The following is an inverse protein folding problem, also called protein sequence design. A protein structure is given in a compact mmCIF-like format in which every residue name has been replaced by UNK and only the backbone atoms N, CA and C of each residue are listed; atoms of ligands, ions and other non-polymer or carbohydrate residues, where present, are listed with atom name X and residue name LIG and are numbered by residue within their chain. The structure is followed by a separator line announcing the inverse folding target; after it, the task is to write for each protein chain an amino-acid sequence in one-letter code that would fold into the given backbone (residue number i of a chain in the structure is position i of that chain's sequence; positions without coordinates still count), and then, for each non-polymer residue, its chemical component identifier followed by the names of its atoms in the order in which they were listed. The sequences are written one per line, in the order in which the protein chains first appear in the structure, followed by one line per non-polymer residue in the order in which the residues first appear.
data_IF_453566713879
#
_entry.id   IF_453566713879
#
_cell.length_a   1.000
_cell.length_b   1.000
_cell.length_c   1.000
_cell.angle_alpha   90.00
_cell.angle_beta   90.00
_cell.angle_gamma   90.00
#
_symmetry.space_group_name_H-M   'P 1'
#
loop_
_entity.id
_entity.type
_entity.pdbx_description
1 polymer ?
#
# COMPACT_ATOMS: atom_id res chain seq x y z
N UNK A 1 -6.56 -27.41 -7.86
CA UNK A 1 -5.50 -26.46 -8.36
C UNK A 1 -4.10 -26.66 -7.32
N UNK A 2 -3.07 -27.33 -7.81
CA UNK A 2 -1.75 -27.06 -7.07
C UNK A 2 -1.65 -25.77 -6.56
N UNK A 3 -0.64 -25.37 -5.28
CA UNK A 3 -0.15 -24.41 -4.84
C UNK A 3 0.74 -23.92 -5.93
N UNK A 4 0.75 -22.86 -6.65
CA UNK A 4 1.86 -22.30 -7.62
C UNK A 4 3.13 -22.30 -7.13
N UNK A 5 3.98 -22.61 -7.41
CA UNK A 5 5.34 -22.25 -6.73
C UNK A 5 5.67 -21.04 -7.29
N UNK A 6 5.55 -20.18 -6.39
CA UNK A 6 5.66 -18.50 -6.11
C UNK A 6 6.20 -18.60 -5.19
N UNK A 7 7.32 -16.98 -5.69
CA UNK A 7 8.59 -16.89 -4.55
C UNK A 7 8.08 -15.65 -4.24
N UNK A 8 8.05 -15.52 -2.72
CA UNK A 8 7.79 -14.66 -1.98
C UNK A 8 9.47 -13.97 -1.88
N UNK A 9 8.86 -12.56 -1.48
CA UNK A 9 10.20 -11.89 -1.08
C UNK A 9 9.73 -10.49 -0.12
N UNK A 10 10.61 -10.44 1.06
CA UNK A 10 10.31 -9.23 1.79
C UNK A 10 10.94 -8.06 0.94
N UNK A 11 10.09 -7.12 1.23
CA UNK A 11 10.66 -5.61 0.58
C UNK A 11 10.76 -4.70 1.51
N UNK A 12 9.96 -4.89 2.39
CA UNK A 12 10.07 -4.19 3.25
C UNK A 12 9.92 -5.32 4.63
N UNK A 13 10.98 -6.01 5.93
CA UNK A 13 10.37 -6.48 6.01
C UNK A 13 9.48 -7.08 7.36
N UNK A 14 8.59 -8.51 7.14
CA UNK A 14 7.99 -8.40 8.43
C UNK A 14 8.00 -9.04 9.88
N UNK A 15 7.48 -8.08 10.50
CA UNK A 15 7.55 -8.32 11.94
C UNK A 15 6.32 -8.46 12.51
N UNK A 16 5.91 -10.31 12.51
CA UNK A 16 5.29 -10.60 13.19
C UNK A 16 4.74 -10.35 14.54
N UNK A 17 5.39 -10.24 15.54
CA UNK A 17 5.41 -10.27 17.14
C UNK A 17 6.43 -9.30 17.61
N UNK A 18 7.77 -8.06 17.17
CA UNK A 18 8.03 -7.70 17.64
C UNK A 18 8.33 -6.13 16.70
N UNK A 19 6.54 -5.85 17.71
CA UNK A 19 6.78 -4.41 17.55
C UNK A 19 8.22 -3.56 18.71
N UNK A 20 9.18 -4.58 19.29
CA UNK A 20 10.29 -3.73 19.62
C UNK A 20 10.75 -3.13 18.75
N UNK A 21 11.10 -1.96 18.39
CA UNK A 21 11.48 -0.80 18.55
C UNK A 21 12.08 -0.31 19.14
N UNK A 22 13.26 -0.02 19.58
CA UNK A 22 13.84 1.01 20.27
C UNK A 22 13.81 2.53 19.98
N UNK A 23 12.73 3.09 20.78
CA UNK A 23 12.38 4.49 21.12
C UNK A 23 12.98 4.97 21.60
N UNK A 24 12.76 6.58 21.74
CA UNK A 24 13.79 7.40 22.49
C UNK A 24 12.54 8.54 23.20
N UNK A 25 12.19 8.48 24.10
CA UNK A 25 10.93 9.15 24.96
C UNK A 25 11.90 10.75 25.10
N UNK A 26 10.45 11.62 25.51
CA UNK A 26 10.80 12.81 25.60
C UNK A 26 12.22 13.81 26.57
N UNK A 27 12.44 12.70 27.41
CA UNK A 27 13.40 12.96 28.51
C UNK A 27 15.20 11.87 27.76
N UNK A 28 15.04 11.28 26.40
CA UNK A 28 15.76 10.82 25.82
C UNK A 28 16.13 9.37 26.52
N UNK A 29 15.47 8.51 27.14
CA UNK A 29 15.65 7.37 27.75
C UNK A 29 15.25 6.62 26.71
N UNK A 30 15.72 5.70 26.11
CA UNK A 30 15.69 4.43 25.33
C UNK A 30 15.21 3.51 25.97
N UNK A 31 13.55 2.57 25.45
CA UNK A 31 12.93 1.85 25.83
C UNK A 31 13.02 0.46 24.64
N UNK A 32 12.67 -0.64 24.86
CA UNK A 32 12.60 -1.41 24.25
C UNK A 32 10.72 -2.13 24.63
N UNK A 33 10.09 -1.24 25.95
CA UNK A 33 9.23 -2.05 25.96
C UNK A 33 7.98 -2.02 24.87
N UNK A 34 6.97 -2.71 24.75
CA UNK A 34 6.19 -3.58 23.71
C UNK A 34 4.95 -3.07 24.21
N UNK A 35 4.09 -2.64 23.21
CA UNK A 35 2.64 -2.48 22.85
C UNK A 35 2.34 -3.34 22.47
N UNK A 36 1.01 -4.58 22.45
CA UNK A 36 0.40 -4.91 21.76
C UNK A 36 -0.48 -4.48 20.52
N UNK A 37 0.12 -5.00 19.17
CA UNK A 37 -0.28 -3.59 18.37
C UNK A 37 -1.99 -4.21 17.64
N UNK A 38 -2.69 -3.12 18.45
CA UNK A 38 -4.06 -3.31 17.70
C UNK A 38 -4.31 -1.91 16.72
N UNK A 39 -3.57 -2.10 15.43
CA UNK A 39 -3.41 -1.79 14.61
C UNK A 39 -4.37 -0.82 13.43
N UNK A 40 -5.51 -1.00 13.37
CA UNK A 40 -6.76 -0.75 13.06
C UNK A 40 -7.02 0.77 13.73
N UNK A 41 -7.35 0.78 14.98
CA UNK A 41 -7.90 1.62 15.24
C UNK A 41 -7.26 2.76 15.88
N UNK A 42 -5.32 2.30 16.02
CA UNK A 42 -4.89 3.02 16.07
C UNK A 42 -4.59 3.97 14.34
N UNK A 43 -4.69 3.12 13.48
CA UNK A 43 -4.59 4.06 12.14
C UNK A 43 -5.21 5.10 11.48
N UNK A 44 -6.48 5.03 12.21
CA UNK A 44 -7.43 6.11 12.10
C UNK A 44 -7.47 7.15 13.16
N UNK A 45 -6.13 7.09 14.28
CA UNK A 45 -6.17 8.17 14.80
C UNK A 45 -5.45 9.74 13.88
N UNK A 46 -5.85 11.04 14.65
CA UNK A 46 -5.12 12.00 14.26
C UNK A 46 -3.73 12.27 13.79
N UNK A 47 -3.21 11.51 15.10
CA UNK A 47 -1.55 11.51 14.44
C UNK A 47 -1.01 10.11 14.48
N UNK A 48 -0.15 10.06 14.32
CA UNK A 48 0.59 8.60 14.75
C UNK A 48 1.03 8.13 15.83
N UNK A 49 0.77 6.73 16.27
CA UNK A 49 0.68 5.85 17.32
C UNK A 49 1.80 4.50 17.19
N UNK A 50 2.43 4.73 16.18
CA UNK A 50 3.68 3.85 16.04
C UNK A 50 5.02 4.40 14.70
N UNK A 51 5.67 4.44 15.37
CA UNK A 51 7.00 4.72 14.16
C UNK A 51 6.75 5.26 12.56
N UNK A 52 7.15 5.78 11.87
CA UNK A 52 6.96 6.23 10.52
C UNK A 52 8.48 6.30 10.14
N UNK A 53 8.99 5.15 9.89
CA UNK A 53 10.50 5.72 10.10
C UNK A 53 11.04 5.48 8.40
N UNK A 54 11.43 6.27 8.09
CA UNK A 54 12.32 6.48 6.68
C UNK A 54 13.60 5.74 6.94
N UNK A 55 14.58 5.15 5.88
CA UNK A 55 15.97 4.44 5.87
C UNK A 55 16.08 3.37 4.91
N UNK A 56 17.03 2.60 4.89
CA UNK A 56 17.42 1.12 4.07
C UNK A 56 16.82 0.23 4.82
N UNK A 57 16.52 -0.84 4.28
CA UNK A 57 15.81 -2.24 4.28
C UNK A 57 16.24 -2.81 5.84
N UNK A 58 15.19 -3.20 6.63
CA UNK A 58 15.25 -2.99 8.11
C UNK A 58 15.35 -1.89 9.39
N UNK A 59 15.19 -1.23 8.40
CA UNK A 59 15.17 0.47 9.60
C UNK A 59 13.81 0.96 9.22
N UNK A 60 13.85 1.12 8.00
CA UNK A 60 12.51 1.80 7.36
C UNK A 60 11.27 0.97 7.75
N UNK A 61 9.81 1.52 7.49
CA UNK A 61 9.03 0.54 7.71
C UNK A 61 7.92 1.32 7.17
N UNK A 62 7.13 0.14 6.94
CA UNK A 62 5.51 0.02 6.45
C UNK A 62 4.29 -0.58 7.39
N UNK A 63 3.73 0.44 7.90
CA UNK A 63 2.62 -0.45 9.12
C UNK A 63 1.23 0.35 8.56
N UNK A 64 0.32 -0.94 8.73
CA UNK A 64 -1.41 -0.86 8.00
C UNK A 64 -1.46 0.31 6.93
N UNK A 65 -0.61 -0.88 6.11
CA UNK A 65 -0.78 -0.30 4.38
C UNK A 65 -2.01 -0.71 3.88
N UNK A 66 -2.64 0.35 3.63
CA UNK A 66 -4.10 0.57 2.82
C UNK A 66 -3.82 0.86 1.22
N UNK A 67 -3.18 1.60 0.73
CA UNK A 67 -2.70 1.45 -0.53
C UNK A 67 -1.58 0.92 -1.13
N UNK A 68 -1.45 0.41 -2.53
CA UNK A 68 -0.02 0.03 -2.73
C UNK A 68 -0.27 0.53 -4.28
N UNK A 69 0.65 0.97 -4.92
CA UNK A 69 0.77 1.26 -6.48
C UNK A 69 2.39 0.87 -6.93
N UNK A 70 2.37 -0.41 -7.82
CA UNK A 70 4.06 -0.90 -8.22
C UNK A 70 4.40 0.84 -9.14
N UNK A 71 5.55 1.14 -9.21
CA UNK A 71 6.40 1.99 -10.15
C UNK A 71 6.12 1.10 -11.37
N UNK A 72 6.05 1.64 -12.39
CA UNK A 72 6.05 1.56 -13.84
C UNK A 72 6.89 2.01 -14.86
N UNK A 73 8.34 2.63 -13.74
CA UNK A 73 9.02 3.35 -14.45
C UNK A 73 10.51 2.31 -14.82
N UNK A 74 11.22 2.31 -15.93
CA UNK A 74 12.23 1.66 -16.31
C UNK A 74 13.15 1.76 -16.16
N UNK A 75 14.42 0.92 -16.16
CA UNK A 75 15.75 1.43 -16.16
C UNK A 75 15.93 2.11 -17.26
N UNK A 76 15.61 1.53 -18.60
CA UNK A 76 15.91 2.39 -19.56
C UNK A 76 14.52 2.49 -20.65
N UNK A 77 14.08 3.59 -21.11
CA UNK A 77 13.24 4.10 -21.93
C UNK A 77 13.06 2.87 -23.11
N UNK A 78 12.74 1.69 -23.23
CA UNK A 78 12.72 0.54 -24.25
C UNK A 78 11.97 0.01 -23.95
N UNK A 79 10.95 -1.04 -24.74
CA UNK A 79 10.52 -2.41 -23.98
C UNK A 79 10.98 -3.38 -24.29
N UNK A 80 10.51 -4.07 -22.97
CA UNK A 80 11.39 -5.00 -22.22
C UNK A 80 12.52 -4.60 -21.12
N UNK A 81 12.91 -3.60 -21.05
CA UNK A 81 13.15 -2.85 -20.01
C UNK A 81 12.91 -3.28 -18.83
N UNK A 82 13.70 -3.57 -17.79
CA UNK A 82 13.13 -4.27 -16.47
C UNK A 82 12.78 -3.15 -15.50
N UNK A 83 11.65 -2.96 -14.76
CA UNK A 83 11.20 -2.25 -14.15
C UNK A 83 12.37 -1.58 -13.04
N UNK A 84 12.01 -0.30 -12.50
CA UNK A 84 13.04 0.37 -11.72
C UNK A 84 13.15 -0.13 -10.51
N UNK A 85 11.87 -0.97 -9.87
CA UNK A 85 11.37 -2.00 -9.53
C UNK A 85 10.71 -0.81 -7.84
N UNK A 86 10.72 0.27 -8.30
CA UNK A 86 9.95 1.16 -6.97
C UNK A 86 8.59 0.73 -6.47
N UNK A 87 8.16 0.86 -5.56
CA UNK A 87 7.10 0.13 -4.78
C UNK A 87 6.11 1.93 -3.97
N UNK A 88 5.29 2.10 -4.50
CA UNK A 88 4.67 3.17 -3.34
C UNK A 88 3.55 2.84 -2.36
N UNK A 89 3.18 3.08 -1.59
CA UNK A 89 2.29 3.04 -0.76
C UNK A 89 1.83 3.77 0.26
N UNK A 90 0.54 3.98 0.96
CA UNK A 90 0.28 4.72 1.85
C UNK A 90 -0.48 3.73 3.17
N UNK A 91 0.00 4.37 4.07
CA UNK A 91 -0.36 3.70 5.75
C UNK A 91 -1.35 5.09 6.45
N UNK A 92 -2.16 4.73 7.60
CA UNK A 92 -2.84 5.81 8.12
C UNK A 92 -2.15 7.32 8.39
N UNK A 93 -0.95 7.65 7.96
CA UNK A 93 -0.87 8.74 7.58
C UNK A 93 0.32 9.52 6.75
N UNK A 94 0.98 8.83 5.89
CA UNK A 94 1.74 9.26 4.67
C UNK A 94 1.66 8.29 3.59
N UNK A 95 2.11 8.74 2.07
CA UNK A 95 2.78 8.29 1.47
C UNK A 95 3.70 8.05 0.99
N UNK A 96 4.92 6.78 0.88
CA UNK A 96 6.05 6.50 0.80
C UNK A 96 6.11 5.70 -0.17
N UNK A 97 7.48 6.01 -0.39
CA UNK A 97 8.13 4.95 -1.53
C UNK A 97 9.06 3.65 -0.74
N UNK A 98 9.36 2.29 -1.31
CA UNK A 98 9.86 1.70 -1.16
C UNK A 98 10.61 1.31 -2.34
N UNK A 99 12.33 1.36 -2.27
CA UNK A 99 13.56 1.06 -3.80
C UNK A 99 13.32 -0.04 -3.73
N UNK A 100 13.75 -0.48 -4.95
CA UNK A 100 14.41 -1.89 -5.18
C UNK A 100 15.58 -2.26 -4.17
N UNK A 101 16.12 -1.48 -3.34
CA UNK A 101 16.98 -2.23 -2.18
C UNK A 101 16.46 -2.50 -0.78
N UNK A 102 15.05 -1.75 -0.68
CA UNK A 102 14.39 -1.86 0.56
C UNK A 102 14.35 -0.36 1.30
N UNK A 103 14.69 0.66 0.67
CA UNK A 103 14.96 1.59 1.42
C UNK A 103 13.64 2.51 1.34
N UNK A 104 13.08 2.77 2.63
CA UNK A 104 11.58 3.55 2.44
C UNK A 104 11.83 4.79 2.57
N UNK A 105 11.58 5.72 1.95
CA UNK A 105 11.37 7.20 1.74
C UNK A 105 9.73 7.93 1.76
N UNK A 106 9.83 8.85 2.71
CA UNK A 106 8.31 9.25 2.80
C UNK A 106 7.95 10.70 1.80
N UNK A 107 6.78 10.25 0.74
CA UNK A 107 6.61 11.65 -0.06
C UNK A 107 6.12 12.30 0.58
N UNK A 108 5.12 12.49 1.15
CA UNK A 108 3.88 13.27 1.81
C UNK A 108 3.44 12.57 3.05
N UNK A 109 2.72 13.71 4.10
CA UNK A 109 2.46 13.56 5.32
C UNK A 109 3.72 13.10 6.14
N UNK A 110 3.11 12.48 7.39
CA UNK A 110 3.83 12.39 8.53
C UNK A 110 4.81 11.59 8.39
N UNK A 111 6.51 11.80 8.93
CA UNK A 111 7.62 10.63 9.22
C UNK A 111 8.10 11.21 11.03
N UNK A 112 8.33 10.08 11.08
CA UNK A 112 9.09 10.14 12.66
C UNK A 112 10.73 10.92 12.30
N UNK A 113 11.03 11.78 13.35
CA UNK A 113 12.53 12.10 13.43
C UNK A 113 13.43 11.58 13.91
N UNK A 114 13.93 10.78 13.55
CA UNK A 114 14.79 9.62 14.34
C UNK A 114 14.59 8.44 14.55
N UNK A 115 14.73 7.73 15.65
CA UNK A 115 14.43 5.95 15.75
C UNK A 115 13.44 5.72 16.04
N UNK A 116 12.31 6.88 16.19
CA UNK A 116 10.40 6.48 16.67
C UNK A 116 10.41 7.05 17.98
N UNK A 117 8.96 7.21 18.01
CA UNK A 117 8.76 7.66 19.22
C UNK A 117 7.65 6.63 20.47
N UNK A 118 7.65 7.25 21.42
CA UNK A 118 6.86 6.38 22.40
C UNK A 118 5.36 6.83 22.50
N UNK A 119 4.06 5.50 21.64
CA UNK A 119 3.28 5.97 21.73
C UNK A 119 2.62 6.55 22.95
N UNK A 120 2.64 6.99 23.77
CA UNK A 120 2.21 7.54 24.88
C UNK A 120 2.01 8.90 24.84
N UNK A 121 3.33 9.36 24.11
CA UNK A 121 3.66 10.65 24.08
C UNK A 121 2.97 11.40 22.92
N UNK A 122 2.77 13.11 23.26
CA UNK A 122 2.13 13.65 21.55
C UNK A 122 3.76 13.85 20.68
N UNK A 123 3.27 13.04 19.96
CA UNK A 123 4.63 13.41 19.12
C UNK A 123 4.93 14.47 18.63
N UNK A 124 4.06 15.66 18.44
CA UNK A 124 4.43 16.92 17.84
C UNK A 124 5.02 17.66 18.69
N UNK A 125 4.35 17.47 20.09
CA UNK A 125 4.89 18.61 21.24
C UNK A 125 6.00 17.99 21.69
N UNK A 126 6.83 16.80 21.58
CA UNK A 126 8.00 16.44 21.52
C UNK A 126 9.51 16.55 20.03
N UNK A 127 8.38 16.99 19.37
CA UNK A 127 9.16 17.06 18.36
C UNK A 127 10.00 15.84 17.64
N UNK A 128 8.99 15.02 17.78
CA UNK A 128 9.45 13.04 17.23
C UNK A 128 8.89 13.01 15.77
N UNK A 129 7.90 13.95 15.42
CA UNK A 129 7.23 14.02 14.24
C UNK A 129 7.37 14.90 13.44
N UNK A 130 7.67 14.79 12.12
CA UNK A 130 7.89 16.07 11.12
C UNK A 130 7.25 15.66 10.29
N UNK A 131 6.22 16.76 9.23
CA UNK A 131 5.45 16.63 7.88
C UNK A 131 6.27 16.89 6.83
N UNK A 132 5.93 16.01 5.98
CA UNK A 132 6.52 15.95 5.08
C UNK A 132 5.86 16.76 3.97
N UNK A 133 6.41 17.61 2.60
CA UNK A 133 5.61 18.43 1.90
C UNK A 133 5.73 19.89 2.51
N UNK A 134 5.25 20.87 1.21
CA UNK A 134 4.44 22.13 1.85
C UNK A 134 3.54 22.34 1.76
N UNK A 135 3.12 22.48 3.01
CA UNK A 135 1.57 22.79 3.35
C UNK A 135 0.92 23.90 3.49
N UNK A 136 1.74 25.26 3.42
CA UNK A 136 1.68 26.54 3.79
C UNK A 136 0.35 27.12 2.63
N UNK A 137 -0.11 25.98 1.62
CA UNK A 137 -1.76 25.93 0.87
C UNK A 137 -2.21 26.02 1.02
N UNK A 138 -2.41 24.55 1.90
CA UNK A 138 -4.08 24.05 2.70
C UNK A 138 -4.84 25.16 3.91
N UNK A 139 -5.56 25.07 3.73
CA UNK A 139 -6.33 25.40 4.54
C UNK A 139 -6.89 25.12 5.95
N UNK A 140 -6.96 23.70 5.32
CA UNK A 140 -7.86 23.05 6.52
C UNK A 140 -6.56 22.39 7.34
N UNK A 141 -6.78 21.52 7.81
CA UNK A 141 -5.94 20.05 9.29
C UNK A 141 -4.89 20.12 8.22
N UNK A 142 -3.49 19.89 8.51
CA UNK A 142 -2.01 19.63 7.92
C UNK A 142 -1.84 18.18 8.16
N UNK A 143 -1.39 17.33 7.16
CA UNK A 143 -0.95 16.33 7.03
C UNK A 143 -2.14 15.79 6.85
N UNK A 144 -2.22 14.03 6.48
CA UNK A 144 -2.89 13.08 6.30
C UNK A 144 -3.53 12.33 6.95
N UNK A 145 -4.83 12.31 7.13
CA UNK A 145 -6.19 11.44 8.16
C UNK A 145 -6.45 10.37 7.61
N UNK A 146 -5.72 9.15 7.71
CA UNK A 146 -6.67 8.17 6.98
C UNK A 146 -6.59 7.96 5.51
N UNK A 147 -5.61 7.93 4.45
CA UNK A 147 -5.57 7.81 2.60
C UNK A 147 -5.61 6.48 2.70
N UNK A 148 -6.75 6.30 2.63
CA UNK A 148 -6.77 4.73 1.70
C UNK A 148 -6.61 4.29 0.12
N UNK A 149 -6.05 5.30 -0.36
CA UNK A 149 -5.88 5.50 -1.85
C UNK A 149 -4.90 6.60 -2.42
N UNK A 150 -4.43 6.29 -3.40
CA UNK A 150 -3.69 7.44 -4.09
C UNK A 150 -3.82 7.14 -5.73
N UNK A 151 -3.52 8.07 -6.45
CA UNK A 151 -3.04 8.05 -7.75
C UNK A 151 -2.34 8.88 -8.05
N UNK A 152 -0.72 8.80 -8.69
CA UNK A 152 0.06 9.01 -9.98
C UNK A 152 -0.75 9.76 -11.24
N UNK A 153 -1.01 10.99 -11.59
CA UNK A 153 -1.29 11.73 -12.48
C UNK A 153 -0.93 10.80 -13.65
N UNK A 154 -0.88 10.39 -14.51
CA UNK A 154 -0.28 9.33 -15.35
C UNK A 154 0.68 11.06 -16.58
N UNK A 155 0.01 11.51 -17.34
CA UNK A 155 0.46 12.55 -17.85
C UNK A 155 1.35 13.75 -17.12
N UNK A 156 1.62 13.29 -15.86
CA UNK A 156 2.88 14.26 -15.31
C UNK A 156 3.86 13.57 -14.70
N UNK A 157 4.21 12.57 -14.84
CA UNK A 157 4.80 11.11 -14.52
C UNK A 157 5.97 10.94 -15.99
N UNK A 158 5.80 12.01 -17.16
CA UNK A 158 6.46 11.27 -18.38
C UNK A 158 8.20 12.19 -17.79
N UNK A 159 9.07 11.42 -18.56
CA UNK A 159 10.56 11.87 -18.06
C UNK A 159 10.79 12.64 -19.28
N UNK A 160 11.84 13.49 -19.47
CA UNK A 160 12.30 14.30 -20.58
C UNK A 160 13.81 13.90 -21.16
N UNK A 161 13.96 12.69 -22.00
CA UNK A 161 15.13 12.47 -22.80
C UNK A 161 15.85 13.63 -23.58
N UNK A 162 15.46 14.79 -23.79
CA UNK A 162 16.14 15.73 -24.11
C UNK A 162 16.64 16.50 -23.24
N UNK A 163 16.73 16.32 -22.04
CA UNK A 163 17.24 17.02 -21.06
C UNK A 163 18.56 16.32 -20.61
N UNK A 164 19.62 16.93 -19.87
CA UNK A 164 20.87 16.47 -19.22
C UNK A 164 20.38 15.93 -17.84
N UNK A 165 20.68 14.68 -17.65
CA UNK A 165 20.43 14.32 -16.40
C UNK A 165 21.09 14.80 -15.42
N UNK A 166 20.75 14.46 -14.14
CA UNK A 166 20.62 15.35 -12.75
C UNK A 166 21.87 14.33 -12.05
N UNK A 167 22.90 15.10 -12.28
CA UNK A 167 24.39 14.45 -12.03
C UNK A 167 23.92 14.16 -10.03
N UNK A 168 23.83 14.95 -9.72
CA UNK A 168 23.80 14.30 -8.16
C UNK A 168 22.76 13.68 -7.69
N UNK A 169 21.83 12.99 -8.44
CA UNK A 169 20.78 12.25 -8.63
C UNK A 169 21.24 10.38 -9.20
N UNK A 170 22.07 10.69 -9.12
CA UNK A 170 22.71 8.83 -9.93
C UNK A 170 22.52 9.51 -11.45
N UNK A 171 22.05 10.43 -11.90
CA UNK A 171 21.92 10.83 -13.59
C UNK A 171 20.62 10.13 -14.03
N UNK A 172 19.96 10.39 -12.97
CA UNK A 172 18.11 10.41 -13.43
C UNK A 172 17.96 11.16 -14.14
N UNK A 173 16.89 10.89 -15.45
CA UNK A 173 16.40 11.86 -15.62
C UNK A 173 15.40 12.61 -15.32
N UNK A 174 15.56 14.30 -15.88
CA UNK A 174 14.32 14.88 -15.12
C UNK A 174 13.30 14.18 -15.77
N UNK A 175 11.71 14.72 -15.33
CA UNK A 175 10.63 14.96 -15.64
C UNK A 175 10.00 16.41 -16.79
N UNK A 176 9.54 15.97 -17.53
CA UNK A 176 8.27 17.39 -18.68
C UNK A 176 7.51 18.21 -17.70
N UNK A 177 7.18 17.33 -16.37
CA UNK A 177 6.24 18.62 -16.05
C UNK A 177 6.37 17.98 -14.51
N UNK A 178 6.38 18.47 -13.21
CA UNK A 178 6.29 18.25 -11.77
C UNK A 178 5.22 17.08 -11.77
N UNK A 179 5.56 16.05 -11.57
CA UNK A 179 4.91 14.84 -11.10
C UNK A 179 3.84 15.31 -9.95
N UNK A 180 2.11 14.33 -10.57
CA UNK A 180 1.01 15.00 -9.74
C UNK A 180 0.75 13.74 -8.74
N UNK A 181 0.79 13.35 -7.52
CA UNK A 181 0.53 12.58 -6.80
C UNK A 181 -1.46 12.96 -6.59
N UNK A 182 -2.21 12.51 -6.33
CA UNK A 182 -3.67 12.78 -5.57
C UNK A 182 -4.14 11.68 -5.00
N UNK A 183 -4.10 12.04 -3.80
CA UNK A 183 -4.68 11.25 -2.48
C UNK A 183 -5.86 11.48 -1.73
N UNK A 184 -6.34 10.70 -1.50
CA UNK A 184 -7.80 10.15 -1.28
C UNK A 184 -7.61 10.72 0.82
N UNK A 185 -7.98 11.84 1.19
CA UNK A 185 -7.62 12.20 2.84
C UNK A 185 -9.07 11.83 3.26
N UNK A 186 -9.67 10.45 3.91
CA UNK A 186 -10.86 10.11 3.76
C UNK A 186 -11.36 11.20 5.24
N UNK A 187 -10.57 11.06 6.89
CA UNK A 187 -11.49 11.48 7.59
C UNK A 187 -11.38 13.41 7.27
N UNK A 188 -10.60 14.01 6.33
CA UNK A 188 -10.78 15.32 6.22
C UNK A 188 -11.32 15.80 5.14
N UNK A 189 -12.23 14.23 4.37
CA UNK A 189 -13.26 14.63 3.41
C UNK A 189 -12.87 15.64 2.19
N UNK A 190 -11.51 15.24 1.74
CA UNK A 190 -11.13 16.05 0.61
C UNK A 190 -10.00 14.83 -0.27
N UNK A 191 -9.56 15.23 -1.46
CA UNK A 191 -8.44 14.83 -2.31
C UNK A 191 -7.34 16.03 -2.01
N UNK A 192 -6.35 15.61 -1.72
CA UNK A 192 -4.66 16.23 -1.58
C UNK A 192 -4.22 16.36 -3.56
N UNK A 193 -3.27 17.30 -3.29
CA UNK A 193 -2.73 16.93 -4.15
C UNK A 193 -1.07 17.87 -4.06
N UNK A 194 -0.02 16.77 -4.34
CA UNK A 194 1.50 16.75 -3.88
C UNK A 194 2.13 17.03 -5.45
N UNK A 195 2.41 18.14 -5.43
CA UNK A 195 3.09 18.36 -6.46
C UNK A 195 4.95 18.39 -6.62
N UNK A 196 5.45 17.23 -7.29
CA UNK A 196 7.20 17.26 -6.97
C UNK A 196 7.51 18.21 -8.30
N UNK A 197 8.74 18.86 -8.23
CA UNK A 197 9.63 19.67 -8.35
C UNK A 197 9.99 18.35 -9.92
N UNK A 198 10.08 19.10 -11.02
CA UNK A 198 10.19 18.08 -12.58
C UNK A 198 12.18 17.87 -12.44
N UNK A 199 12.57 19.12 -12.33
CA UNK A 199 14.29 18.39 -12.39
C UNK A 199 14.61 18.37 -10.83
N UNK A 200 14.23 17.75 -9.41
CA UNK A 200 14.80 18.19 -8.26
C UNK A 200 14.28 17.04 -7.43
N UNK A 201 14.57 15.81 -7.39
CA UNK A 201 13.80 14.58 -6.95
C UNK A 201 14.17 14.84 -5.02
N UNK A 202 14.44 15.14 -4.62
CA UNK A 202 15.38 15.61 -3.03
C UNK A 202 14.32 16.60 -2.54
N UNK A 203 13.54 17.82 -3.13
CA UNK A 203 13.23 18.73 -2.06
C UNK A 203 11.21 18.33 -2.02
N UNK A 204 10.69 18.73 -0.94
CA UNK A 204 9.49 18.90 -0.95
C UNK A 204 8.41 19.08 -1.72
N UNK A 205 7.48 18.07 -1.95
CA UNK A 205 6.32 18.56 -2.57
C UNK A 205 5.60 19.58 -2.37
N UNK A 206 5.05 20.31 -3.21
CA UNK A 206 3.93 21.76 -3.04
C UNK A 206 3.07 20.93 -2.60
N UNK A 207 2.02 21.01 -1.43
CA UNK A 207 0.77 20.25 -1.03
C UNK A 207 -0.51 21.07 -1.12
N UNK A 208 -1.40 21.13 -2.12
CA UNK A 208 -3.08 21.70 -1.95
C UNK A 208 -4.09 20.85 -2.23
N UNK A 209 -5.14 21.65 -1.54
CA UNK A 209 -6.35 21.13 -1.75
C UNK A 209 -6.40 20.99 -3.36
N UNK A 210 -6.98 19.75 -3.52
CA UNK A 210 -7.35 19.22 -5.05
C UNK A 210 -8.81 19.25 -5.02
N UNK A 211 -9.51 18.56 -4.54
CA UNK A 211 -11.30 18.81 -3.87
C UNK A 211 -10.93 18.65 -2.68
N UNK A 212 -12.32 18.97 -2.23
CA UNK A 212 -12.92 19.17 -0.76
C UNK A 212 -14.34 19.46 -0.30
N UNK A 213 -14.98 19.33 0.52
CA UNK A 213 -16.53 18.36 0.80
C UNK A 213 -16.96 17.21 0.32
N UNK A 214 -16.00 16.36 0.18
CA UNK A 214 -16.47 15.20 -0.20
C UNK A 214 -16.77 14.38 1.09
N UNK A 215 -17.57 13.43 1.11
CA UNK A 215 -17.98 12.37 2.29
C UNK A 215 -17.23 10.70 2.08
N UNK A 216 -16.11 11.64 2.70
CA UNK A 216 -15.13 10.02 2.98
C UNK A 216 -14.70 9.36 1.90
N UNK A 217 -13.84 10.28 1.23
CA UNK A 217 -13.35 9.56 0.18
C UNK A 217 -12.76 8.69 0.45
N UNK A 218 -12.93 7.59 -0.23
CA UNK A 218 -12.15 6.33 0.19
C UNK A 218 -10.83 5.68 -0.88
N UNK A 219 -11.00 6.09 -2.05
CA UNK A 219 -10.28 5.65 -3.30
C UNK A 219 -10.14 6.36 -4.23
N UNK A 220 -8.84 6.63 -4.69
CA UNK A 220 -9.09 7.29 -6.19
C UNK A 220 -8.13 6.80 -7.17
N UNK A 221 -8.77 6.59 -8.57
CA UNK A 221 -7.85 6.06 -9.86
C UNK A 221 -8.35 6.98 -11.20
N UNK A 222 -7.35 7.12 -11.92
CA UNK A 222 -7.52 7.73 -12.98
C UNK A 222 -8.29 6.79 -14.07
N UNK A 223 -8.94 7.43 -14.86
CA UNK A 223 -9.02 7.15 -16.32
C UNK A 223 -9.13 8.19 -17.47
N UNK A 224 -8.24 7.99 -18.17
CA UNK A 224 -8.29 9.11 -19.05
C UNK A 224 -7.58 10.35 -18.45
N UNK A 225 -8.66 11.69 -18.94
CA UNK A 225 -8.48 13.00 -18.26
C UNK A 225 -9.48 13.34 -16.64
N UNK A 226 -10.22 12.19 -16.52
CA UNK A 226 -11.16 12.22 -15.21
C UNK A 226 -9.93 11.18 -13.98
N UNK A 227 -10.48 11.74 -12.91
CA UNK A 227 -10.19 11.14 -11.55
C UNK A 227 -11.91 11.13 -11.04
N UNK A 228 -11.92 9.35 -11.04
CA UNK A 228 -12.13 8.92 -10.45
C UNK A 228 -12.50 8.86 -9.29
N UNK A 229 -13.29 9.05 -8.16
CA UNK A 229 -13.32 8.31 -6.56
C UNK A 229 -14.51 8.03 -5.57
N UNK A 230 -14.57 7.05 -5.23
CA UNK A 230 -15.20 6.66 -4.39
C UNK A 230 -15.36 7.15 -2.96
N UNK A 231 -16.68 7.75 -3.11
CA UNK A 231 -17.32 8.40 -1.76
C UNK A 231 -18.15 7.78 -0.39
N UNK A 232 -17.17 7.10 -0.41
CA UNK A 232 -17.95 5.72 0.96
C UNK A 232 -18.79 6.57 1.63
N UNK A 233 -19.10 8.03 2.15
CA UNK A 233 -20.28 8.54 2.97
C UNK A 233 -21.41 9.29 2.22
N UNK A 234 -21.39 8.52 0.76
CA UNK A 234 -22.59 9.60 -0.32
C UNK A 234 -23.10 8.12 -1.03
N UNK A 235 -22.41 6.68 -0.62
CA UNK A 235 -23.00 6.01 -1.43
C UNK A 235 -22.69 5.89 -3.03
N UNK A 236 -21.90 6.51 -3.43
CA UNK A 236 -21.96 6.84 -4.72
C UNK A 236 -19.84 6.50 -5.19
N UNK A 237 -19.92 6.66 -6.55
CA UNK A 237 -18.68 6.88 -7.11
C UNK A 237 -18.65 7.84 -7.83
N UNK A 238 -18.08 9.17 -8.02
CA UNK A 238 -17.53 9.87 -8.84
C UNK A 238 -16.66 9.94 -9.63
N UNK A 239 -16.60 10.90 -10.96
CA UNK A 239 -15.69 11.04 -11.94
C UNK A 239 -15.61 13.11 -11.82
N UNK A 240 -14.07 13.44 -11.74
CA UNK A 240 -14.09 14.75 -11.56
C UNK A 240 -13.29 14.87 -12.95
N UNK A 241 -12.88 16.22 -13.62
CA UNK A 241 -11.69 16.74 -14.77
C UNK A 241 -10.33 16.52 -13.98
N UNK A 242 -9.79 15.79 -14.25
CA UNK A 242 -8.23 15.97 -13.12
C UNK A 242 -7.57 17.29 -13.56
N UNK A 243 -7.34 18.31 -14.62
CA UNK A 243 -7.05 19.31 -14.88
C UNK A 243 -8.13 20.62 -14.25
N UNK A 244 -9.13 20.71 -14.34
CA UNK A 244 -9.91 21.50 -14.15
C UNK A 244 -10.60 21.75 -12.92
N UNK A 245 -10.50 19.98 -12.50
CA UNK A 245 -11.50 19.85 -10.91
C UNK A 245 -13.21 19.94 -10.62
N UNK A 246 -13.43 20.18 -12.03
CA UNK A 246 -14.78 20.18 -12.07
C UNK A 246 -15.56 18.78 -11.67
N UNK A 247 -16.54 18.88 -10.93
CA UNK A 247 -17.33 17.46 -11.40
C UNK A 247 -18.25 17.43 -12.46
N UNK A 248 -18.02 15.92 -13.18
CA UNK A 248 -18.51 15.40 -14.28
C UNK A 248 -19.93 14.56 -13.98
N UNK A 249 -20.25 14.04 -13.49
CA UNK A 249 -20.57 12.88 -13.55
C UNK A 249 -20.80 12.07 -12.17
N UNK A 250 -21.92 11.60 -11.70
CA UNK A 250 -21.97 10.04 -10.96
C UNK A 250 -21.63 8.78 -11.96
N UNK A 251 -20.62 8.08 -11.64
CA UNK A 251 -20.71 6.93 -12.65
C UNK A 251 -21.41 5.93 -11.31
N UNK A 252 -21.72 5.92 -10.39
CA UNK A 252 -22.89 5.20 -10.31
C UNK A 252 -22.68 4.88 -8.41
N UNK A 253 -24.59 5.35 -8.31
CA UNK A 253 -24.85 5.28 -7.09
C UNK A 253 -25.62 4.30 -6.44
N UNK A 254 -25.98 4.33 -5.10
CA UNK A 254 -27.23 4.06 -4.55
C UNK A 254 -27.74 4.29 -3.27
N UNK A 255 -28.59 3.55 -2.32
CA UNK A 255 -29.27 4.09 -1.33
C UNK A 255 -28.36 3.96 0.04
N UNK A 256 -28.26 5.12 1.21
CA UNK A 256 -27.53 5.01 2.24
C UNK A 256 -28.06 3.84 3.40
N UNK A 257 -27.80 2.73 2.94
CA UNK A 257 -27.94 1.61 3.69
C UNK A 257 -26.72 0.91 4.74
N UNK A 258 -26.11 1.80 4.65
CA UNK A 258 -25.14 1.66 5.62
C UNK A 258 -24.65 3.17 5.71
N UNK A 259 -23.53 2.73 7.08
CA UNK A 259 -22.99 4.23 7.45
C UNK A 259 -21.41 4.13 8.32
N UNK A 260 -20.74 4.68 8.08
CA UNK A 260 -19.36 4.54 8.74
C UNK A 260 -19.27 5.08 10.45
N UNK A 261 -18.48 4.65 11.06
CA UNK A 261 -18.79 5.25 12.95
C UNK A 261 -17.72 5.89 12.81
N UNK A 262 -17.88 6.55 13.77
CA UNK A 262 -16.70 7.70 13.85
C UNK A 262 -15.26 6.82 14.46
N UNK A 263 -14.43 7.59 14.12
CA UNK A 263 -13.22 7.58 14.68
C UNK A 263 -13.08 7.06 16.52
N UNK A 264 -12.53 5.96 17.03
CA UNK A 264 -11.12 5.44 16.37
C UNK A 264 -11.70 4.13 15.46
N UNK A 265 -12.92 3.76 15.50
CA UNK A 265 -13.25 2.38 15.14
C UNK A 265 -13.86 2.15 13.47
N UNK A 266 -13.69 3.06 12.91
CA UNK A 266 -13.67 3.04 11.19
C UNK A 266 -15.29 2.09 10.79
N UNK A 267 -15.81 1.10 11.62
CA UNK A 267 -16.36 0.21 11.01
C UNK A 267 -17.53 0.79 9.85
N UNK A 268 -17.67 -0.07 8.92
CA UNK A 268 -19.31 -0.24 8.07
C UNK A 268 -20.05 -1.07 8.49
N UNK A 269 -21.04 0.05 9.00
CA UNK A 269 -22.48 -0.86 9.54
C UNK A 269 -23.50 -1.23 8.70
N UNK A 270 -24.35 -1.71 8.63
CA UNK A 270 -24.91 -1.84 7.64
C UNK A 270 -26.49 -1.43 8.54
N UNK A 271 -27.60 -1.17 7.48
CA UNK A 271 -29.09 -0.64 7.88
C UNK A 271 -29.96 -1.08 7.58
N UNK A 272 -29.49 -1.80 6.79
CA UNK A 272 -30.27 -3.21 6.20
C UNK A 272 -29.42 -4.76 6.08
N UNK A 273 -30.40 -5.55 5.90
CA UNK A 273 -30.21 -6.77 5.34
C UNK A 273 -28.96 -6.95 4.39
N UNK A 274 -28.21 -7.44 4.56
CA UNK A 274 -27.26 -8.16 3.17
C UNK A 274 -27.87 -8.62 2.13
N UNK A 275 -28.55 -9.20 2.39
CA UNK A 275 -29.38 -9.96 0.90
C UNK A 275 -29.85 -8.68 0.18
N UNK A 276 -30.63 -7.65 1.15
CA UNK A 276 -31.35 -6.17 0.48
C UNK A 276 -30.40 -5.46 -0.55
N UNK A 277 -29.26 -5.38 0.45
CA UNK A 277 -28.04 -4.26 -0.04
C UNK A 277 -27.45 -4.63 -0.76
N UNK A 278 -27.35 -5.84 -1.33
CA UNK A 278 -26.81 -6.50 -2.93
C UNK A 278 -27.47 -6.70 -4.18
N UNK A 279 -28.72 -6.29 -3.86
CA UNK A 279 -29.45 -5.89 -4.82
C UNK A 279 -28.90 -4.32 -5.68
N UNK A 280 -28.91 -3.62 -4.60
CA UNK A 280 -28.64 -2.15 -5.60
C UNK A 280 -26.71 -2.23 -6.11
N UNK A 281 -26.55 -1.19 -7.08
CA UNK A 281 -25.66 -0.88 -7.69
C UNK A 281 -24.44 -0.68 -6.89
N UNK A 282 -24.73 0.44 -5.62
CA UNK A 282 -23.22 0.91 -5.23
C UNK A 282 -24.19 1.61 -3.83
N UNK A 283 -23.27 0.58 -2.61
CA UNK A 283 -23.82 1.48 -0.59
C UNK A 283 -22.48 1.19 -0.97
N UNK A 284 -22.17 2.64 -0.15
CA UNK A 284 -20.99 2.38 0.42
C UNK A 284 -19.40 1.82 0.00
N UNK A 285 -19.35 2.96 -1.36
CA UNK A 285 -18.12 1.91 -2.32
C UNK A 285 -16.43 2.57 -1.28
N UNK A 286 -15.98 1.32 -1.40
CA UNK A 286 -14.68 1.54 -1.20
C UNK A 286 -13.52 1.56 -2.21
N UNK A 287 -12.68 0.33 -1.71
CA UNK A 287 -11.62 0.18 -3.20
C UNK A 287 -11.95 0.02 -4.80
N UNK A 288 -11.18 0.71 -5.32
CA UNK A 288 -11.40 0.84 -6.97
C UNK A 288 -10.22 0.32 -7.47
N UNK A 289 -10.70 -0.06 -8.30
CA UNK A 289 -9.09 -0.39 -9.46
C UNK A 289 -9.83 -0.79 -11.03
N UNK A 290 -8.96 -0.25 -11.77
CA UNK A 290 -8.80 -0.55 -12.99
C UNK A 290 -7.80 -0.73 -13.88
N UNK A 291 -7.68 -1.51 -15.13
CA UNK A 291 -6.93 -2.56 -15.74
C UNK A 291 -6.39 -0.62 -17.24
N UNK A 292 -5.11 -0.69 -17.24
CA UNK A 292 -4.83 -0.07 -18.10
C UNK A 292 -5.73 0.72 -19.29
N UNK A 293 -5.99 -0.40 -20.00
CA UNK A 293 -6.17 -0.56 -21.67
C UNK A 293 -7.59 -0.87 -21.06
N UNK A 294 -8.52 -1.26 -20.02
CA UNK A 294 -10.19 -1.29 -19.95
C UNK A 294 -10.76 0.05 -19.25
N UNK A 295 -12.00 -0.36 -19.68
CA UNK A 295 -13.15 0.85 -19.75
C UNK A 295 -13.91 0.12 -18.24
N UNK A 296 -13.72 -1.11 -17.50
CA UNK A 296 -14.13 -1.63 -16.26
C UNK A 296 -13.82 -0.70 -15.41
N UNK A 297 -14.47 -0.39 -14.47
CA UNK A 297 -13.84 0.13 -12.87
C UNK A 297 -14.24 -0.84 -11.98
N UNK A 298 -13.26 -1.31 -11.70
CA UNK A 298 -14.00 -2.84 -10.44
C UNK A 298 -13.92 -1.82 -8.77
N UNK A 299 -15.26 -1.98 -8.16
CA UNK A 299 -15.21 -1.50 -7.11
C UNK A 299 -15.59 -2.34 -5.82
N UNK A 300 -15.22 -2.58 -5.03
CA UNK A 300 -15.32 -3.38 -3.84
C UNK A 300 -16.14 -2.45 -2.74
N UNK A 301 -16.45 -2.80 -1.56
CA UNK A 301 -17.69 -2.74 -0.48
C UNK A 301 -18.04 -3.40 0.05
N UNK A 302 -17.71 -3.67 1.91
CA UNK A 302 -18.05 -3.58 2.74
C UNK A 302 -19.16 -4.07 3.34
N UNK A 303 -20.02 -2.95 3.13
CA UNK A 303 -21.48 -2.74 3.19
C UNK A 303 -22.08 -3.94 2.41
N UNK A 304 -21.86 -4.12 0.74
CA UNK A 304 -22.60 -5.24 0.21
C UNK A 304 -21.51 -7.03 -0.39
N UNK A 305 -20.60 -6.43 0.50
CA UNK A 305 -19.67 -7.94 0.78
C UNK A 305 -19.12 -8.21 -0.57
N UNK A 306 -19.49 -7.74 -1.31
CA UNK A 306 -19.38 -7.85 -3.18
C UNK A 306 -17.55 -6.87 -3.73
N UNK A 307 -17.59 -7.32 -4.74
CA UNK A 307 -16.88 -6.68 -5.83
C UNK A 307 -17.95 -6.52 -6.94
N UNK A 308 -18.18 -5.68 -7.42
CA UNK A 308 -18.70 -5.17 -9.24
C UNK A 308 -17.90 -4.36 -9.52
N UNK A 309 -18.26 -4.24 -10.90
CA UNK A 309 -18.31 -3.37 -11.76
C UNK A 309 -18.62 -3.22 -12.51
N UNK A 310 -18.28 -1.90 -13.04
CA UNK A 310 -18.57 -0.61 -13.42
C UNK A 310 -18.01 -0.16 -15.22
N UNK A 311 -18.87 -0.17 -16.32
CA UNK A 311 -18.38 -0.02 -17.13
C UNK A 311 -18.58 1.51 -17.57
N UNK A 312 -17.30 2.59 -17.12
CA UNK A 312 -17.55 3.70 -17.50
C UNK A 312 -17.63 4.59 -18.62
N UNK A 313 -18.02 3.93 -19.96
CA UNK A 313 -18.78 4.91 -21.43
C UNK A 313 -20.41 4.10 -20.88
N UNK A 314 -20.77 2.73 -21.04
CA UNK A 314 -21.92 2.44 -20.95
C UNK A 314 -22.52 2.58 -19.90
N UNK A 315 -22.22 2.25 -18.27
CA UNK A 315 -22.74 2.66 -17.47
C UNK A 315 -23.73 1.42 -16.79
N UNK A 316 -23.12 0.00 -17.77
CA UNK A 316 -23.50 -0.99 -17.50
C UNK A 316 -22.84 -1.86 -15.88
N UNK A 317 -23.85 -2.49 -15.09
CA UNK A 317 -22.79 -2.70 -13.63
C UNK A 317 -23.18 -4.37 -13.74
N UNK A 318 -22.02 -4.67 -13.56
CA UNK A 318 -21.92 -6.46 -13.49
C UNK A 318 -21.57 -6.98 -11.64
N UNK A 319 -21.80 -8.62 -11.56
CA UNK A 319 -21.08 -8.78 -10.26
C UNK A 319 -20.24 -9.53 -10.62
N UNK A 320 -19.09 -9.24 -9.89
CA UNK A 320 -17.60 -9.84 -9.40
C UNK A 320 -17.36 -11.28 -9.14
N UNK A 321 -17.71 -10.76 -7.68
CA UNK A 321 -17.26 -11.94 -6.75
C UNK A 321 -17.87 -11.54 -5.25
N UNK A 322 -18.51 -12.77 -4.72
CA UNK A 322 -18.80 -12.19 -3.35
C UNK A 322 -17.74 -12.59 -2.40
N UNK A 323 -17.58 -11.33 -1.58
CA UNK A 323 -16.33 -11.26 -0.32
C UNK A 323 -16.97 -11.61 0.66
N UNK A 324 -16.16 -12.95 0.94
CA UNK A 324 -16.22 -13.97 2.47
C UNK A 324 -15.92 -13.36 3.53
N UNK A 325 -17.55 -13.44 4.37
CA UNK A 325 -17.56 -12.52 5.87
C UNK A 325 -17.81 -13.75 7.09
N UNK A 326 -17.13 -14.75 6.77
CA UNK A 326 -17.49 -15.62 7.79
C UNK A 326 -16.93 -15.42 9.23
N UNK A 327 -16.30 -14.45 9.94
CA UNK A 327 -16.59 -14.06 11.68
C UNK A 327 -17.54 -13.29 11.64
N UNK A 328 -17.39 -13.71 13.09
CA UNK A 328 -18.54 -12.57 14.19
C UNK A 328 -18.17 -11.12 14.14
N UNK A 329 -16.75 -10.60 14.12
CA UNK A 329 -16.23 -9.28 13.99
C UNK A 329 -16.32 -8.69 12.31
N UNK A 330 -16.95 -8.90 11.56
CA UNK A 330 -17.39 -8.25 10.37
C UNK A 330 -15.95 -7.73 9.49
N UNK A 331 -16.48 -8.01 8.23
CA UNK A 331 -15.57 -6.78 7.38
C UNK A 331 -15.60 -6.11 7.52
N UNK A 332 -13.84 -5.48 7.80
CA UNK A 332 -13.88 -4.20 8.44
C UNK A 332 -13.86 -2.56 7.17
N UNK A 333 -13.16 -3.49 6.30
CA UNK A 333 -12.82 -2.90 4.84
C UNK A 333 -13.02 -3.50 3.68
N UNK A 334 -13.70 -3.21 2.29
CA UNK A 334 -13.42 -4.09 1.60
C UNK A 334 -11.97 -3.12 0.01
N UNK A 335 -11.21 -3.64 -0.33
CA UNK A 335 -10.39 -3.35 -1.56
C UNK A 335 -10.19 -4.30 -2.67
N UNK A 336 -10.03 -4.47 -3.67
CA UNK A 336 -9.75 -4.92 -4.96
C UNK A 336 -8.44 -4.82 -5.69
N UNK A 337 -7.60 -5.65 -5.78
CA UNK A 337 -6.76 -5.50 -7.21
C UNK A 337 -7.52 -6.97 -8.23
N UNK A 338 -6.65 -6.04 -9.83
CA UNK A 338 -7.58 -7.10 -11.20
C UNK A 338 -5.86 -7.83 -11.32
N UNK A 339 -6.09 -9.00 -11.86
CA UNK A 339 -4.73 -9.45 -12.75
C UNK A 339 -4.93 -8.90 -14.19
N UNK A 340 -3.51 -8.26 -14.45
CA UNK A 340 -3.67 -7.89 -16.11
C UNK A 340 -3.12 -9.51 -16.70
N UNK A 341 -2.96 -10.34 -15.94
CA UNK A 341 -2.59 -11.50 -17.42
C UNK A 341 -1.57 -11.96 -16.47
N UNK A 342 -0.77 -11.43 -16.20
CA UNK A 342 0.52 -11.48 -15.84
C UNK A 342 0.89 -12.12 -14.55
N UNK A 343 0.36 -12.31 -12.97
CA UNK A 343 0.82 -12.92 -12.33
C UNK A 343 -0.24 -14.39 -11.97
N UNK A 344 -1.87 -13.77 -12.27
CA UNK A 344 -2.67 -14.73 -12.43
C UNK A 344 -3.47 -14.64 -14.11
N UNK A 345 -4.49 -15.19 -13.99
CA UNK A 345 -5.04 -15.06 -15.40
C UNK A 345 -5.95 -14.11 -15.25
N UNK A 346 -5.85 -13.35 -16.25
CA UNK A 346 -6.62 -12.03 -16.46
C UNK A 346 -7.62 -11.98 -16.13
N UNK A 347 -8.40 -10.42 -15.36
CA UNK A 347 -9.39 -10.78 -14.84
C UNK A 347 -9.81 -11.28 -13.17
N UNK A 348 -8.68 -12.41 -13.24
CA UNK A 348 -8.77 -12.82 -11.64
C UNK A 348 -8.95 -11.60 -10.74
N UNK A 349 -10.09 -11.04 -9.61
CA UNK A 349 -9.72 -10.29 -8.25
C UNK A 349 -9.01 -10.93 -7.62
N UNK A 350 -8.21 -10.08 -6.75
CA UNK A 350 -7.79 -10.28 -5.48
C UNK A 350 -7.94 -9.29 -4.45
N UNK A 351 -8.58 -9.87 -3.27
CA UNK A 351 -9.80 -9.17 -2.43
C UNK A 351 -9.14 -9.25 -1.14
N UNK A 352 -8.06 -8.41 -0.63
CA UNK A 352 -7.07 -8.13 0.92
C UNK A 352 -8.76 -7.98 2.05
N UNK A 353 -8.67 -9.02 2.89
CA UNK A 353 -9.53 -8.23 3.88
C UNK A 353 -8.56 -8.62 5.19
N UNK A 354 -9.93 -8.40 6.45
CA UNK A 354 -9.60 -8.22 7.86
C UNK A 354 -9.04 -9.29 8.36
N UNK A 355 -8.91 -10.16 7.71
CA UNK A 355 -8.83 -11.32 8.33
C UNK A 355 -7.71 -12.78 7.74
N UNK A 356 -7.37 -12.04 6.34
CA UNK A 356 -6.44 -12.62 5.49
C UNK A 356 -5.33 -13.09 6.19
N UNK A 357 -4.44 -14.31 5.67
CA UNK A 357 -2.80 -14.39 5.26
C UNK A 357 -2.49 -14.10 4.02
N UNK A 358 -3.56 -14.14 2.97
CA UNK A 358 -3.25 -13.71 1.66
C UNK A 358 -4.36 -13.56 0.83
N UNK A 359 -4.36 -12.52 0.05
CA UNK A 359 -5.56 -12.10 -0.51
C UNK A 359 -6.67 -13.07 -1.10
N UNK A 360 -7.71 -13.10 -0.98
CA UNK A 360 -8.80 -14.25 -1.55
C UNK A 360 -8.88 -13.72 -2.90
N UNK A 361 -8.63 -14.73 -4.25
CA UNK A 361 -8.47 -14.64 -5.23
C UNK A 361 -9.86 -15.40 -6.27
N UNK A 362 -10.62 -14.37 -6.87
CA UNK A 362 -11.94 -15.33 -7.57
C UNK A 362 -11.23 -15.11 -8.84
N UNK A 363 -11.43 -15.79 -9.61
CA UNK A 363 -11.52 -16.21 -10.93
C UNK A 363 -12.68 -15.56 -11.92
N UNK A 364 -12.51 -15.16 -13.24
CA UNK A 364 -13.37 -14.71 -13.86
C UNK A 364 -14.66 -15.31 -13.79
N UNK A 365 -16.01 -14.80 -13.47
CA UNK A 365 -17.06 -15.54 -13.15
C UNK A 365 -17.08 -15.93 -11.17
N UNK A 366 -16.07 -15.39 -10.54
CA UNK A 366 -16.13 -15.61 -8.81
C UNK A 366 -16.03 -17.10 -8.54
N UNK A 367 -15.15 -18.39 -9.51
CA UNK A 367 -15.02 -19.29 -8.69
C UNK A 367 -14.14 -18.83 -7.86
N UNK A 368 -13.13 -19.07 -6.69
CA UNK A 368 -12.21 -19.44 -5.79
C UNK A 368 -11.09 -19.39 -6.24
N UNK A 369 -10.20 -19.10 -6.26
CA UNK A 369 -8.82 -19.48 -6.54
C UNK A 369 -7.69 -19.50 -5.27
N UNK A 370 -7.50 -20.87 -5.40
CA UNK A 370 -6.20 -20.83 -4.42
C UNK A 370 -5.20 -20.96 -5.01
N UNK A 371 -3.99 -19.75 -4.23
CA UNK A 371 -2.82 -19.55 -4.93
C UNK A 371 -2.10 -19.64 -3.57
N UNK A 372 -0.26 -19.37 -3.88
CA UNK A 372 0.58 -18.56 -2.75
C UNK A 372 0.54 -19.34 -1.92
N UNK A 373 1.54 -19.39 -1.10
CA UNK A 373 1.79 -19.18 0.75
C UNK A 373 1.69 -18.37 1.67
N UNK A 374 1.20 -18.67 2.60
CA UNK A 374 0.33 -17.71 3.76
C UNK A 374 1.42 -16.42 4.31
N UNK A 375 0.75 -14.81 3.97
CA UNK A 375 2.32 -14.35 4.37
C UNK A 375 2.06 -14.14 6.32
N UNK A 376 2.73 -12.95 7.20
CA UNK A 376 3.04 -13.23 8.01
C UNK A 376 2.37 -11.68 8.28
N UNK A 377 1.97 -11.00 7.44
CA UNK A 377 1.32 -9.58 7.54
C UNK A 377 0.35 -9.33 8.23
N UNK A 378 -0.61 -10.41 8.43
CA UNK A 378 -2.06 -10.59 9.14
C UNK A 378 -2.90 -9.12 8.60
N UNK A 379 -4.25 -9.70 8.38
CA UNK A 379 -5.45 -8.19 8.41
C UNK A 379 -4.88 -8.23 6.81
N UNK A 380 -4.73 -8.48 5.84
CA UNK A 380 -4.29 -7.80 4.60
C UNK A 380 -5.05 -6.63 4.52
N UNK A 381 -4.50 -5.72 3.78
CA UNK A 381 -5.24 -4.69 3.67
C UNK A 381 -5.43 -3.59 1.83
N UNK A 382 -3.93 -4.22 1.49
CA UNK A 382 -3.61 -3.75 0.59
C UNK A 382 -3.22 -4.68 -0.73
N UNK A 383 -3.16 -4.49 -1.87
CA UNK A 383 -2.53 -5.71 -2.92
C UNK A 383 -2.43 -5.03 -4.06
N UNK A 384 -1.51 -4.92 -4.87
CA UNK A 384 -1.19 -4.23 -6.07
C UNK A 384 -0.39 -5.53 -7.09
N UNK A 385 -1.17 -5.23 -8.69
CA UNK A 385 -0.36 -6.52 -9.65
C UNK A 385 -0.22 -5.53 -10.82
N UNK A 386 1.15 -6.31 -11.27
CA UNK A 386 1.79 -5.20 -12.44
C UNK A 386 3.06 -6.35 -12.63
N UNK A 387 3.39 -6.99 -14.30
CA UNK A 387 4.43 -7.31 -14.83
C UNK A 387 4.80 -8.24 -14.14
N UNK A 388 3.82 -9.60 -13.76
CA UNK A 388 4.21 -10.57 -12.84
C UNK A 388 4.18 -10.54 -11.52
N UNK A 389 4.26 -9.55 -10.78
CA UNK A 389 4.97 -8.82 -9.68
C UNK A 389 3.39 -8.89 -9.15
N UNK A 390 2.74 -9.83 -7.62
CA UNK A 390 2.31 -8.95 -6.77
C UNK A 390 2.66 -8.62 -5.48
N UNK A 391 2.14 -7.10 -5.34
CA UNK A 391 2.78 -6.87 -4.03
C UNK A 391 1.51 -6.44 -2.96
N UNK A 392 1.92 -7.08 -1.65
CA UNK A 392 0.69 -6.56 -0.76
C UNK A 392 1.08 -6.39 0.82
N UNK A 393 0.64 -5.79 1.74
CA UNK A 393 0.56 -4.91 2.70
C UNK A 393 -0.90 -5.40 3.04
N UNK A 394 -0.15 -5.50 5.20
CA UNK A 394 -1.32 -5.50 5.55
C UNK A 394 -1.50 -4.55 6.72
N UNK A 395 -2.14 -4.81 7.88
CA UNK A 395 -2.34 -4.30 9.30
C UNK A 395 -0.62 -4.15 10.00
N UNK A 396 -0.52 -5.50 10.13
CA UNK A 396 1.03 -5.87 10.63
C UNK A 396 2.04 -5.24 9.73
N UNK A 397 3.65 -4.73 10.05
CA UNK A 397 4.69 -4.52 9.55
C UNK A 397 4.79 -5.33 8.49
N UNK A 398 5.06 -4.59 7.31
CA UNK A 398 6.19 -5.01 6.24
C UNK A 398 5.64 -4.94 4.89
N UNK A 399 6.29 -5.17 3.98
CA UNK A 399 6.31 -4.84 2.76
C UNK A 399 6.28 -6.21 1.99
N UNK A 400 5.40 -7.19 0.90
CA UNK A 400 5.31 -8.83 0.57
C UNK A 400 5.59 -8.68 -0.85
N UNK A 401 6.29 -8.94 -1.69
CA UNK A 401 6.06 -9.43 -3.19
C UNK A 401 6.58 -11.02 -3.65
N UNK A 402 5.45 -11.48 -3.96
CA UNK A 402 5.42 -12.67 -4.42
C UNK A 402 5.77 -12.46 -6.30
N UNK A 403 6.31 -13.21 -7.02
CA UNK A 403 6.10 -13.88 -8.20
C UNK A 403 5.88 -14.90 -8.77
N UNK A 404 5.37 -15.44 -9.89
CA UNK A 404 5.75 -16.58 -10.21
C UNK A 404 6.72 -17.61 -10.35
N UNK A 405 7.32 -18.44 -10.03
CA UNK A 405 8.82 -19.48 -10.33
C UNK A 405 8.80 -19.57 -11.42
N UNK A 406 9.48 -19.02 -11.88
CA UNK A 406 10.40 -19.45 -13.49
C UNK A 406 11.45 -20.95 -13.46
N UNK A 407 10.94 -21.80 -14.45
CA UNK A 407 12.19 -22.99 -14.83
C UNK A 407 13.94 -22.03 -14.27
N UNK A 408 14.00 -20.53 -14.39
CA UNK A 408 15.33 -20.24 -14.34
C UNK A 408 16.04 -20.08 -13.04
N UNK A 409 14.74 -19.54 -11.88
CA UNK A 409 14.59 -19.59 -10.74
C UNK A 409 15.24 -20.86 -10.02
N UNK A 410 16.17 -22.00 -10.37
CA UNK A 410 16.39 -22.66 -9.71
C UNK A 410 15.69 -23.50 -8.83
N UNK A 411 16.94 -24.61 -8.04
CA UNK A 411 15.75 -25.51 -7.10
C UNK A 411 16.58 -25.02 -5.89
N UNK A 412 15.12 -25.00 -5.04
CA UNK A 412 15.70 -24.47 -3.43
C UNK A 412 16.21 -25.81 -2.94
N UNK A 413 17.36 -25.89 -1.94
CA UNK A 413 17.44 -26.46 -1.42
C UNK A 413 18.04 -26.26 0.10
N UNK A 414 16.61 -26.71 0.67
CA UNK A 414 15.93 -26.72 2.31
C UNK A 414 16.95 -27.31 2.85
N UNK A 415 17.66 -28.41 3.14
CA UNK A 415 18.08 -28.70 3.70
C UNK A 415 19.81 -27.66 4.05
N UNK A 416 20.14 -26.80 2.93
CA UNK A 416 21.00 -26.30 3.21
C UNK A 416 20.66 -25.21 3.55
N UNK A 417 19.54 -24.40 3.36
CA UNK A 417 18.73 -23.34 3.83
C UNK A 417 18.75 -23.50 5.70
N UNK A 418 18.25 -24.75 5.80
CA UNK A 418 18.00 -24.59 7.46
C UNK A 418 19.11 -25.14 8.23
N UNK A 419 20.48 -25.53 7.13
CA UNK A 419 22.08 -25.40 8.12
C UNK A 419 22.33 -24.26 7.92
N UNK A 420 22.52 -23.30 7.56
CA UNK A 420 22.60 -21.90 7.56
C UNK A 420 21.43 -21.08 8.16
N UNK A 421 20.14 -21.20 8.33
CA UNK A 421 19.66 -20.65 9.36
C UNK A 421 20.03 -21.09 10.92
N UNK A 422 20.69 -22.40 11.22
CA UNK A 422 20.76 -22.77 12.35
C UNK A 422 21.84 -22.28 12.42
N UNK A 423 23.51 -22.20 11.76
CA UNK A 423 24.47 -21.75 11.97
C UNK A 423 24.33 -20.23 11.92
N UNK A 424 23.38 -19.27 11.66
CA UNK A 424 22.64 -17.87 11.79
C UNK A 424 22.81 -17.47 13.04
N UNK A 425 21.84 -18.88 13.67
CA UNK A 425 21.90 -18.34 15.01
C UNK A 425 21.99 -18.74 15.98
N UNK A 426 23.55 -19.65 16.11
CA UNK A 426 23.81 -19.97 17.21
C UNK A 426 25.00 -19.40 17.00
N UNK A 427 25.57 -18.49 16.03
CA UNK A 427 26.51 -17.78 16.27
C UNK A 427 25.71 -16.55 16.57
N UNK A 428 24.74 -16.19 17.16
CA UNK A 428 24.08 -14.88 17.42
C UNK A 428 23.24 -13.89 16.33
N UNK A 429 23.79 -14.20 15.59
CA UNK A 429 23.65 -12.90 14.23
C UNK A 429 22.16 -12.38 13.70
N UNK A 430 21.58 -13.27 14.51
CA UNK A 430 20.00 -13.16 14.05
C UNK A 430 19.76 -11.49 15.40
N UNK A 431 20.55 -11.46 16.42
CA UNK A 431 20.51 -10.02 17.54
C UNK A 431 21.24 -9.03 16.56
N UNK A 432 22.39 -8.97 15.99
CA UNK A 432 23.00 -7.76 15.52
C UNK A 432 21.98 -7.46 13.93
N UNK A 433 21.61 -8.31 13.33
CA UNK A 433 21.67 -8.51 11.76
C UNK A 433 19.94 -8.96 11.21
N UNK A 434 19.19 -9.28 12.67
CA UNK A 434 18.10 -10.01 12.37
C UNK A 434 17.82 -10.79 11.55
N UNK A 435 16.43 -11.52 11.41
CA UNK A 435 16.57 -12.56 10.92
C UNK A 435 16.86 -12.29 9.32
N UNK A 436 17.29 -13.53 8.63
CA UNK A 436 18.09 -13.22 7.17
C UNK A 436 18.51 -12.14 7.22
N UNK A 437 19.68 -11.61 8.38
CA UNK A 437 19.88 -10.26 7.59
C UNK A 437 19.43 -8.92 6.97
N UNK A 438 18.35 -9.18 7.58
CA UNK A 438 17.37 -8.38 7.20
C UNK A 438 17.71 -6.13 7.86
N UNK A 439 18.77 -6.99 8.91
CA UNK A 439 19.31 -5.63 9.52
C UNK A 439 18.36 -4.78 9.98
N UNK A 440 17.60 -4.81 11.47
CA UNK A 440 17.05 -3.53 12.01
C UNK A 440 17.99 -2.36 12.61
N UNK A 441 19.32 -2.50 12.31
CA UNK A 441 20.61 -2.09 12.58
C UNK A 441 21.14 -1.17 11.16
N UNK A 442 21.14 -1.26 10.13
CA UNK A 442 21.31 -1.10 8.88
C UNK A 442 22.83 -1.70 8.57
N UNK A 443 23.82 -2.28 9.52
CA UNK A 443 24.44 -3.24 9.01
C UNK A 443 24.22 -4.17 8.04
N UNK A 444 25.32 -4.43 7.30
CA UNK A 444 25.28 -5.45 5.87
C UNK A 444 25.31 -6.66 6.48
N UNK A 445 24.83 -8.01 6.13
CA UNK A 445 24.79 -9.28 6.25
C UNK A 445 26.28 -9.33 6.37
N UNK A 446 26.22 -10.66 7.14
CA UNK A 446 27.63 -11.00 7.76
C UNK A 446 28.10 -12.10 6.13
N UNK A 447 28.33 -12.14 5.22
CA UNK A 447 28.64 -12.69 4.09
C UNK A 447 30.01 -13.42 4.26
N UNK A 448 29.72 -14.36 3.74
CA UNK A 448 31.50 -14.57 3.41
C UNK A 448 32.61 -15.83 4.33
N UNK A 449 30.90 -16.02 5.19
CA UNK A 449 31.89 -16.73 6.86
C UNK A 449 31.14 -18.50 6.24
N UNK A 450 29.95 -19.13 5.63
CA UNK A 450 30.27 -20.35 4.96
C UNK A 450 29.54 -20.27 3.78
N UNK A 451 29.19 -21.09 3.03
CA UNK A 451 27.88 -21.58 1.86
C UNK A 451 27.06 -21.63 2.46
N UNK A 452 26.59 -22.36 3.94
CA UNK A 452 25.25 -22.68 3.95
C UNK A 452 24.79 -21.20 4.31
N UNK A 453 25.63 -21.06 5.06
CA UNK A 453 24.97 -18.99 5.65
C UNK A 453 24.87 -18.28 4.56
N UNK A 454 25.42 -17.80 3.65
CA UNK A 454 25.42 -17.33 2.40
C UNK A 454 24.46 -17.45 1.72
N UNK A 455 24.07 -19.19 1.61
CA UNK A 455 22.76 -19.47 1.07
C UNK A 455 21.24 -19.48 1.86
N UNK A 456 21.73 -19.15 3.21
CA UNK A 456 20.58 -18.55 3.94
C UNK A 456 20.16 -17.27 3.97
N UNK A 457 20.96 -16.73 3.40
CA UNK A 457 21.03 -14.92 3.50
C UNK A 457 20.36 -14.74 2.18
N UNK A 458 20.83 -15.14 1.08
CA UNK A 458 20.26 -15.30 0.05
C UNK A 458 18.93 -15.64 -0.49
N UNK A 459 18.36 -16.70 0.50
CA UNK A 459 17.35 -16.80 -0.15
C UNK A 459 16.57 -16.98 1.61
N UNK A 460 16.85 -16.16 2.65
CA UNK A 460 15.48 -15.63 3.40
C UNK A 460 15.12 -14.81 3.97
N UNK A 461 15.79 -13.92 2.42
CA UNK A 461 15.11 -12.83 1.87
C UNK A 461 13.85 -13.21 0.95
N UNK A 462 13.48 -14.21 0.36
CA UNK A 462 13.13 -14.84 -0.13
C UNK A 462 12.01 -16.02 0.16
N UNK A 463 11.83 -16.16 1.52
CA UNK A 463 11.36 -17.57 2.36
C UNK A 463 11.01 -17.60 3.65
N UNK A 464 9.59 -16.84 3.86
CA UNK A 464 8.46 -17.19 4.97
C UNK A 464 7.57 -17.39 4.58
#
# INVERSE_FOLDING_TARGET
VSKRDTIRRDLVPVREMDSHRPYQDSHGIWSAANRQRYTYDDSHRLLPRYPLLDGPRGVGNAHGVFHIQIGKGRVEDKPGSPLMGNVYFCDGWRVARVDKTGHVSTLLGWRSNGPGHNWQEDPIETGQLELVGDWSAVQGPHGLREPWGFVFVEGSTAVDHNAAPIPAEDNRQPHLVGPRLLVADSQNGRIIQAEFSPTRHGIPPKVTEFLTGISDPWECVQWHDGLIVSERGSHRICEYDIHTRQFRRVIVSGPDLAYVQPSPSRWVIRTAELEEIRKHDCVSPEGLYRLDDDDWLYYASAAMAQVKRVHLVTGEVEWGCDILTKFPTGLKFAKVAVSDGTFGPEGTMFVPQWNNTIPHAYLPGGERWIWGTGSSLAYDSSVAIHEGRLVMGGCREGLVEYKLRLPSDGDFDYAKYARGEREYSDKGYYLSHSVAGMSYTGEPPPYGISDDMDYYLDHGKYMQ
#
